data_IF_858366111742
#
_entry.id   IF_858366111742
#
_cell.length_a   1.000
_cell.length_b   1.000
_cell.length_c   1.000
_cell.angle_alpha   90.00
_cell.angle_beta   90.00
_cell.angle_gamma   90.00
#
_symmetry.space_group_name_H-M   'P 1'
#
loop_
_entity.id
_entity.type
_entity.pdbx_description
1 polymer ?
#
# COMPACT_ATOMS: atom_id res chain seq x y z
N UNK A 1 0.44 -15.82 -13.34
CA UNK A 1 0.24 -14.45 -13.00
C UNK A 1 -0.32 -14.07 -11.23
N UNK A 2 -0.38 -13.47 -10.68
CA UNK A 2 -1.16 -13.61 -9.45
C UNK A 2 -2.54 -14.24 -9.74
N UNK A 3 -3.18 -15.46 -8.87
CA UNK A 3 -3.91 -15.77 -9.68
C UNK A 3 -5.29 -15.18 -8.68
N UNK A 4 -5.16 -14.13 -7.57
CA UNK A 4 -5.81 -13.22 -7.22
C UNK A 4 -6.38 -12.26 -8.19
N UNK A 5 -7.86 -11.76 -7.67
CA UNK A 5 -8.40 -10.79 -8.92
C UNK A 5 -8.03 -9.33 -8.35
N UNK A 6 -7.41 -9.29 -7.02
CA UNK A 6 -6.70 -8.31 -6.31
C UNK A 6 -6.29 -8.87 -5.20
N UNK A 7 -5.07 -7.85 -4.75
CA UNK A 7 -4.40 -7.71 -3.68
C UNK A 7 -3.76 -6.68 -3.28
N UNK A 8 -2.84 -6.50 -2.12
CA UNK A 8 -2.48 -5.01 -1.91
C UNK A 8 -2.48 -5.14 -0.50
N UNK A 9 -1.97 -4.02 0.20
CA UNK A 9 -1.63 -3.67 1.41
C UNK A 9 -2.71 -2.71 2.01
N UNK A 10 -3.22 -3.10 3.82
CA UNK A 10 -3.59 -2.06 4.55
C UNK A 10 -2.39 -1.51 5.17
N UNK A 11 -2.30 0.35 5.45
CA UNK A 11 -1.44 0.51 6.46
C UNK A 11 -2.79 1.46 7.40
N UNK A 12 -1.73 1.84 8.69
CA UNK A 12 -2.76 2.62 9.83
C UNK A 12 -4.42 1.58 9.81
N UNK A 13 -3.47 0.41 9.95
CA UNK A 13 -5.01 -0.01 10.72
C UNK A 13 -4.82 -0.21 12.30
N UNK A 14 -6.34 0.28 12.52
CA UNK A 14 -6.85 0.26 14.13
C UNK A 14 -6.64 -1.12 14.79
N UNK A 15 -6.15 -0.99 16.54
CA UNK A 15 -6.56 -2.62 16.82
C UNK A 15 -8.08 -3.30 16.49
N UNK A 16 -8.64 -2.52 16.77
CA UNK A 16 -10.20 -3.23 16.36
C UNK A 16 -10.55 -3.73 14.93
N UNK A 17 -9.50 -3.05 14.13
CA UNK A 17 -9.87 -3.30 12.60
C UNK A 17 -10.61 -3.26 11.59
N UNK A 18 -11.40 -1.86 12.18
CA UNK A 18 -12.53 -1.00 11.66
C UNK A 18 -12.01 0.07 10.44
N UNK A 19 -11.28 0.86 11.19
CA UNK A 19 -10.15 2.03 9.87
C UNK A 19 -8.86 0.70 9.82
N UNK A 20 -8.62 1.46 8.39
CA UNK A 20 -7.57 1.06 7.60
C UNK A 20 -7.13 1.82 6.18
N UNK A 21 -5.96 2.60 6.01
CA UNK A 21 -6.03 2.68 4.50
C UNK A 21 -5.36 2.18 3.72
N UNK A 22 -6.37 1.38 2.69
CA UNK A 22 -6.53 0.46 1.65
C UNK A 22 -5.66 0.91 0.50
N UNK A 23 -4.43 0.35 0.24
CA UNK A 23 -3.57 0.31 -0.99
C UNK A 23 -4.11 -1.33 -1.63
N UNK A 24 -4.98 -0.83 -3.00
CA UNK A 24 -5.27 -2.20 -3.51
C UNK A 24 -5.09 -2.33 -5.17
N UNK A 25 -4.64 -3.37 -5.77
CA UNK A 25 -4.20 -3.77 -6.81
C UNK A 25 -5.08 -3.77 -7.70
N UNK A 26 -6.04 -3.54 -8.60
CA UNK A 26 -6.94 -4.64 -9.65
C UNK A 26 -6.82 -4.27 -11.36
N UNK A 27 -6.78 -5.12 -11.69
CA UNK A 27 -7.04 -4.95 -12.99
C UNK A 27 -6.10 -3.93 -13.86
N UNK A 28 -5.11 -3.97 -13.73
CA UNK A 28 -3.60 -2.57 -13.87
C UNK A 28 -3.86 -1.37 -13.62
N UNK A 29 -5.21 -1.15 -12.50
CA UNK A 29 -4.87 0.34 -11.45
C UNK A 29 -4.50 -0.28 -10.38
N UNK A 30 -3.66 0.02 -9.67
CA UNK A 30 -3.22 0.79 -8.09
C UNK A 30 -4.56 1.94 -7.63
N UNK A 31 -5.38 1.46 -6.66
CA UNK A 31 -6.19 2.64 -5.92
C UNK A 31 -5.38 3.00 -4.60
N UNK A 32 -5.00 4.04 -4.45
CA UNK A 32 -4.27 4.21 -3.04
C UNK A 32 -4.54 5.07 -2.78
N UNK A 33 -6.00 4.86 -1.60
CA UNK A 33 -6.76 5.46 -0.83
C UNK A 33 -7.56 6.39 -1.32
N UNK A 34 -8.84 5.92 -2.49
CA UNK A 34 -9.25 6.38 -3.34
C UNK A 34 -8.70 7.35 -4.54
N UNK A 35 -7.13 7.55 -4.88
CA UNK A 35 -6.82 7.42 -6.17
C UNK A 35 -6.75 6.63 -6.92
N UNK A 36 -6.92 6.76 -7.76
CA UNK A 36 -6.47 5.65 -9.24
C UNK A 36 -5.46 5.67 -9.69
N UNK A 37 -4.35 5.34 -10.11
CA UNK A 37 -2.87 5.05 -10.73
C UNK A 37 -3.16 4.04 -12.05
N UNK A 38 -3.15 3.97 -12.95
CA UNK A 38 -2.64 2.91 -13.66
C UNK A 38 -1.71 2.54 -13.93
N UNK A 39 -1.35 1.25 -13.38
CA UNK A 39 0.05 0.81 -12.98
C UNK A 39 0.09 -0.50 -14.00
N UNK A 40 1.56 -0.43 -14.44
CA UNK A 40 1.72 -1.88 -15.24
C UNK A 40 2.93 -2.20 -13.98
N UNK A 41 2.56 -3.57 -13.94
CA UNK A 41 3.57 -4.30 -12.96
C UNK A 41 5.24 -4.03 -14.08
N UNK A 42 6.28 -4.97 -12.66
CA UNK A 42 7.53 -3.87 -13.31
C UNK A 42 8.09 -5.08 -14.25
N UNK A 43 9.63 -5.10 -14.77
CA UNK A 43 10.12 -5.82 -15.64
C UNK A 43 9.76 -7.38 -16.03
N UNK A 44 9.25 -8.22 -14.55
CA UNK A 44 8.46 -9.53 -15.04
C UNK A 44 7.09 -9.70 -15.15
N UNK A 45 6.65 -7.88 -15.57
CA UNK A 45 5.16 -8.40 -15.33
C UNK A 45 4.27 -8.78 -14.18
N UNK A 46 4.99 -9.00 -13.50
CA UNK A 46 4.15 -9.88 -12.02
C UNK A 46 4.54 -9.23 -10.84
N UNK A 47 5.18 -7.90 -10.78
CA UNK A 47 5.53 -7.92 -8.89
C UNK A 47 5.03 -6.13 -9.49
N UNK A 48 3.96 -5.44 -8.03
CA UNK A 48 3.82 -4.64 -7.82
C UNK A 48 5.02 -4.30 -6.65
N UNK A 49 5.53 -2.73 -7.20
CA UNK A 49 6.89 -2.72 -6.01
C UNK A 49 6.05 -1.17 -5.42
N UNK A 50 6.31 -1.32 -3.94
CA UNK A 50 5.73 -0.02 -3.91
C UNK A 50 6.71 0.35 -2.27
N UNK A 51 6.77 1.45 -2.15
CA UNK A 51 7.12 2.53 -0.97
C UNK A 51 6.68 3.47 -0.03
N UNK A 52 6.03 3.10 1.09
CA UNK A 52 5.11 3.92 1.58
C UNK A 52 5.63 4.50 2.66
N UNK A 53 5.96 5.36 2.07
CA UNK A 53 6.04 6.99 3.90
C UNK A 53 4.93 7.06 4.60
N UNK A 54 5.06 6.59 5.71
CA UNK A 54 3.80 7.08 6.43
C UNK A 54 4.12 8.31 7.75
N UNK A 55 3.57 8.99 8.10
CA UNK A 55 4.15 10.44 8.82
C UNK A 55 2.39 10.79 9.34
N UNK A 56 2.68 11.39 10.30
CA UNK A 56 1.35 11.78 11.46
C UNK A 56 -0.08 11.70 10.72
N UNK A 57 -0.19 13.04 9.36
CA UNK A 57 -0.93 12.69 9.04
C UNK A 57 -1.22 12.98 7.19
N UNK A 58 -0.09 12.45 7.02
CA UNK A 58 0.45 12.55 5.64
C UNK A 58 0.95 10.71 5.04
N UNK A 59 0.64 10.58 4.09
CA UNK A 59 0.88 8.89 3.43
C UNK A 59 1.49 9.30 1.91
N UNK A 60 3.09 8.85 1.69
CA UNK A 60 3.51 8.87 0.17
C UNK A 60 3.56 7.35 -0.22
N UNK A 61 2.80 7.42 -1.03
CA UNK A 61 3.41 5.79 -1.49
C UNK A 61 3.80 6.41 -3.71
N UNK A 62 5.15 5.33 -3.22
CA UNK A 62 5.72 5.42 -4.14
C UNK A 62 5.84 3.85 -5.51
N UNK A 63 5.68 3.91 -6.49
CA UNK A 63 4.95 2.69 -7.50
C UNK A 63 5.97 2.62 -8.23
N UNK A 64 6.45 1.51 -8.11
CA UNK A 64 7.66 0.64 -9.27
C UNK A 64 9.09 1.64 -9.47
N UNK A 65 9.23 1.87 -7.98
CA UNK A 65 10.90 2.58 -7.92
C UNK A 65 10.55 4.01 -8.86
N UNK A 66 9.50 4.51 -7.92
CA UNK A 66 9.10 6.43 -8.09
C UNK A 66 8.55 6.36 -9.96
N UNK A 67 8.01 5.55 -10.51
CA UNK A 67 7.55 5.38 -12.00
C UNK A 67 6.43 6.61 -11.46
N UNK A 68 5.50 6.15 -10.52
CA UNK A 68 4.03 7.50 -10.18
C UNK A 68 4.49 7.32 -8.68
N UNK A 69 3.83 8.43 -8.17
CA UNK A 69 3.69 8.56 -6.57
C UNK A 69 2.36 9.02 -6.26
N UNK A 70 1.57 8.77 -5.21
CA UNK A 70 0.73 9.55 -4.45
C UNK A 70 0.64 10.03 -3.03
N UNK A 71 0.58 11.06 -2.97
CA UNK A 71 0.42 11.81 -1.50
C UNK A 71 -0.75 12.08 -1.20
N UNK A 72 -1.07 11.74 0.12
CA UNK A 72 -2.94 11.95 0.72
C UNK A 72 -2.56 12.47 1.74
N UNK A 73 -3.37 13.34 2.16
CA UNK A 73 -3.25 13.92 3.38
C UNK A 73 -4.71 13.05 4.64
N UNK A 74 -4.44 11.98 5.65
CA UNK A 74 -5.05 11.20 6.08
C UNK A 74 -5.19 11.72 7.96
N UNK A 75 -6.04 11.75 8.25
CA UNK A 75 -6.42 12.01 10.08
C UNK A 75 -6.64 10.30 10.36
N UNK A 76 -5.44 9.23 10.63
CA UNK A 76 -5.65 8.00 11.56
C UNK A 76 -5.57 8.77 13.05
N UNK A 77 -6.12 7.53 13.51
CA UNK A 77 -6.37 7.74 14.88
C UNK A 77 -4.68 7.64 15.53
N UNK A 78 -4.16 8.02 16.25
CA UNK A 78 -2.77 8.14 16.89
C UNK A 78 -2.00 6.68 17.11
N UNK A 79 -2.62 5.84 17.43
CA UNK A 79 -2.31 4.30 17.75
C UNK A 79 -2.81 3.40 16.81
N UNK A 80 -2.78 4.06 14.66
CA UNK A 80 -3.50 3.25 14.09
C UNK A 80 -2.26 3.36 13.42
N UNK A 81 -1.17 2.11 14.04
CA UNK A 81 0.08 1.71 12.96
C UNK A 81 -0.01 -0.01 12.86
N UNK A 82 -0.88 -0.42 12.85
CA UNK A 82 -1.16 -1.79 12.26
C UNK A 82 -0.88 -2.03 10.59
N UNK A 83 -0.21 -2.64 10.00
CA UNK A 83 -0.08 -3.19 8.82
C UNK A 83 -0.79 -4.74 8.24
N UNK A 84 -1.37 -4.97 7.46
CA UNK A 84 -1.50 -6.17 6.48
C UNK A 84 -1.48 -6.00 5.64
N UNK A 85 -1.06 -7.46 4.79
CA UNK A 85 -1.61 -7.79 3.18
C UNK A 85 -2.55 -8.88 2.88
N UNK A 86 -3.00 -8.59 1.75
CA UNK A 86 -4.42 -9.18 1.52
C UNK A 86 -4.20 -9.49 0.01
N UNK A 87 -5.41 -10.66 0.07
CA UNK A 87 -5.70 -11.16 -1.57
C UNK A 87 -6.88 -11.60 -2.06
N UNK A 88 -7.84 -11.41 -3.05
CA UNK A 88 -8.85 -11.47 -2.97
C UNK A 88 -8.85 -12.65 -4.44
N UNK A 89 -9.97 -13.76 -3.77
CA UNK A 89 -10.21 -14.75 -5.11
C UNK A 89 -9.41 -15.29 -5.50
N UNK A 90 -8.00 -15.46 -5.33
CA UNK A 90 -6.53 -15.75 -5.19
C UNK A 90 -5.65 -16.02 -4.15
N UNK A 91 -4.51 -16.62 -4.99
CA UNK A 91 -3.11 -16.02 -3.82
C UNK A 91 -2.30 -15.35 -4.78
N UNK A 92 -1.64 -14.50 -4.04
CA UNK A 92 -0.86 -13.63 -4.30
C UNK A 92 0.80 -13.97 -3.37
N UNK A 93 2.22 -14.19 -3.95
CA UNK A 93 2.89 -13.72 -2.76
C UNK A 93 3.97 -12.18 -3.04
N UNK A 94 3.54 -12.56 -1.33
CA UNK A 94 3.80 -11.12 -1.03
C UNK A 94 5.72 -11.46 -0.98
N UNK A 95 7.06 -10.81 -2.43
CA UNK A 95 8.44 -12.11 -1.98
C UNK A 95 8.84 -10.55 -1.04
N UNK A 96 8.77 -9.85 -0.49
CA UNK A 96 9.40 -8.97 0.54
C UNK A 96 8.39 -7.86 1.52
N UNK A 97 9.00 -7.31 2.34
CA UNK A 97 8.51 -6.93 3.57
C UNK A 97 9.25 -6.37 4.50
N UNK A 98 9.84 -4.90 4.15
CA UNK A 98 10.90 -4.60 4.84
C UNK A 98 10.25 -2.94 5.65
N UNK A 99 10.53 -3.11 6.99
CA UNK A 99 9.49 -2.23 7.59
C UNK A 99 10.26 -1.55 8.67
N UNK A 100 10.59 0.20 8.52
CA UNK A 100 11.04 0.85 9.09
C UNK A 100 10.63 2.15 9.87
N UNK A 101 11.15 2.33 11.65
CA UNK A 101 10.63 3.33 12.24
C UNK A 101 11.06 4.43 11.78
N UNK A 102 10.64 5.33 11.47
CA UNK A 102 11.06 6.73 11.15
C UNK A 102 11.27 7.49 12.76
N UNK A 103 12.66 8.61 12.81
CA UNK A 103 12.34 9.32 13.72
C UNK A 103 12.23 10.30 13.82
N UNK A 104 11.87 11.20 14.60
CA UNK A 104 11.47 12.61 14.94
C UNK A 104 12.45 13.66 14.00
N UNK A 105 12.65 14.65 13.26
CA UNK A 105 13.58 15.56 12.56
C UNK A 105 13.69 16.82 14.03
N UNK A 106 12.47 16.56 15.16
CA UNK A 106 12.37 17.66 16.00
C UNK A 106 12.76 17.05 17.01
#
# INVERSE_FOLDING_TARGET
>A
MPDATAFGLRVRCSEDGQDAVTLRYADGILNAAGTEVPTALGEDRKTLNLHVFLDKSVMEVFINDGIASVTRVDYPGEKDLGLSAFSENGNVTLKSLDVWQMKSIW
#
